data_IF_213955499667
#
_entry.id   IF_213955499667
#
_cell.length_a   1.000
_cell.length_b   1.000
_cell.length_c   1.000
_cell.angle_alpha   90.00
_cell.angle_beta   90.00
_cell.angle_gamma   90.00
#
_symmetry.space_group_name_H-M   'P 1'
#
loop_
_entity.id
_entity.type
_entity.pdbx_description
1 polymer ?
#
# COMPACT_ATOMS: atom_id res chain seq x y z
N UNK A 1 6.60 -13.28 8.11
CA UNK A 1 5.77 -13.13 8.85
C UNK A 1 4.15 -12.87 7.66
N UNK A 2 3.29 -13.26 8.41
CA UNK A 2 1.64 -13.27 8.19
C UNK A 2 1.09 -12.33 8.79
N UNK A 3 0.12 -10.72 7.31
CA UNK A 3 -0.63 -10.12 8.22
C UNK A 3 -2.05 -10.35 7.74
N UNK A 4 -2.76 -10.21 8.57
CA UNK A 4 -4.26 -9.97 7.57
C UNK A 4 -4.51 -8.00 7.58
N UNK A 5 -4.98 -7.65 7.03
CA UNK A 5 -5.56 -6.16 6.62
C UNK A 5 -6.71 -6.02 5.89
N UNK A 6 -7.71 -6.07 7.24
CA UNK A 6 -8.94 -5.65 6.87
C UNK A 6 -9.73 -3.87 7.16
N UNK A 7 -10.74 -3.56 6.77
CA UNK A 7 -11.08 -2.92 6.55
C UNK A 7 -12.72 -2.68 6.71
N UNK A 8 -13.52 -1.08 6.48
CA UNK A 8 -14.63 -1.17 6.28
C UNK A 8 -15.16 -1.87 4.87
N UNK A 9 -14.12 -1.37 4.03
CA UNK A 9 -14.46 -1.92 2.52
C UNK A 9 -13.08 -2.19 1.90
N UNK A 10 -13.24 -2.79 0.90
CA UNK A 10 -12.20 -3.44 0.17
C UNK A 10 -11.95 -3.14 -1.25
N UNK A 11 -11.80 -2.52 -2.39
CA UNK A 11 -11.19 -2.40 -3.58
C UNK A 11 -10.48 -3.30 -4.05
N UNK A 12 -10.00 -3.79 -4.90
CA UNK A 12 -9.34 -4.65 -5.98
C UNK A 12 -8.35 -3.74 -7.02
N UNK A 13 -8.95 -2.99 -7.60
CA UNK A 13 -8.23 -2.05 -8.40
C UNK A 13 -8.91 -0.81 -8.13
N UNK A 14 -8.22 0.62 -8.37
CA UNK A 14 -8.65 1.87 -8.13
C UNK A 14 -10.23 2.41 -8.54
N UNK A 15 -10.70 1.85 -9.66
CA UNK A 15 -11.88 1.81 -10.26
C UNK A 15 -12.90 0.62 -10.07
N UNK A 16 -12.56 -0.60 -9.37
CA UNK A 16 -13.45 -1.06 -8.78
C UNK A 16 -14.08 -1.00 -7.80
N UNK A 17 -15.67 -1.53 -8.13
CA UNK A 17 -16.54 -1.55 -6.90
C UNK A 17 -15.96 -1.86 -5.36
N UNK A 18 -15.86 -1.30 -4.41
CA UNK A 18 -15.96 -1.75 -2.95
C UNK A 18 -17.12 -2.58 -2.40
N UNK A 19 -16.33 -3.76 -1.77
CA UNK A 19 -17.11 -4.72 -0.95
C UNK A 19 -16.54 -4.66 0.78
N UNK A 20 -17.62 -4.88 1.17
CA UNK A 20 -17.50 -5.42 2.70
C UNK A 20 -17.17 -6.58 3.06
N UNK A 21 -16.37 -6.70 4.17
CA UNK A 21 -16.27 -7.65 4.78
C UNK A 21 -15.39 -8.96 4.42
N UNK A 22 -14.52 -7.89 3.17
CA UNK A 22 -13.17 -8.27 2.47
C UNK A 22 -11.79 -8.25 3.20
N UNK A 23 -10.92 -8.78 3.21
CA UNK A 23 -9.35 -8.45 3.52
C UNK A 23 -8.56 -9.29 2.94
N UNK A 24 -7.58 -8.79 3.12
CA UNK A 24 -6.07 -9.21 2.47
C UNK A 24 -5.22 -10.19 3.17
N UNK A 25 -4.61 -10.94 3.07
CA UNK A 25 -3.65 -11.76 3.49
C UNK A 25 -2.46 -11.42 2.87
N UNK A 26 -0.80 -11.23 3.64
CA UNK A 26 0.16 -10.37 3.31
C UNK A 26 1.17 -11.54 3.83
N UNK A 27 1.89 -11.95 3.02
CA UNK A 27 3.17 -12.97 3.34
C UNK A 27 4.20 -12.60 2.88
N UNK A 28 5.70 -11.83 3.59
CA UNK A 28 6.40 -11.15 3.54
C UNK A 28 6.46 -10.10 2.74
N UNK A 29 6.88 -9.89 1.34
CA UNK A 29 6.32 -8.63 0.70
C UNK A 29 5.39 -9.44 -0.36
N UNK A 30 4.38 -9.80 -0.19
CA UNK A 30 3.12 -10.92 -1.20
C UNK A 30 2.00 -10.95 -0.70
N UNK A 31 1.00 -10.40 -1.47
CA UNK A 31 -0.64 -10.78 -1.39
C UNK A 31 -0.62 -12.33 -1.34
N UNK A 32 -0.67 -12.76 -0.67
CA UNK A 32 -1.13 -14.35 -0.06
C UNK A 32 -2.72 -14.84 -0.70
N UNK A 33 -3.29 -13.85 -0.16
CA UNK A 33 -4.99 -14.25 -0.85
C UNK A 33 -5.76 -12.73 -0.57
N UNK A 34 -6.76 -12.63 -1.25
CA UNK A 34 -8.16 -11.82 -0.91
C UNK A 34 -9.12 -12.45 -0.62
N UNK A 35 -9.62 -12.53 0.22
CA UNK A 35 -11.02 -13.43 0.84
C UNK A 35 -11.70 -12.59 1.98
N UNK A 36 -12.51 -12.91 1.88
CA UNK A 36 -13.87 -12.68 3.00
C UNK A 36 -12.71 -13.13 4.58
N UNK A 37 -12.87 -11.92 5.63
CA UNK A 37 -12.07 -12.11 6.86
C UNK A 37 -12.17 -12.89 7.55
N UNK A 38 -13.44 -13.63 7.94
CA UNK A 38 -14.01 -14.86 8.86
C UNK A 38 -13.24 -15.95 8.04
N UNK A 39 -13.19 -15.82 6.38
CA UNK A 39 -12.53 -16.93 6.32
C UNK A 39 -11.05 -17.39 6.53
N UNK A 40 -10.22 -16.31 6.17
CA UNK A 40 -8.74 -15.76 6.16
C UNK A 40 -8.32 -16.25 7.85
N UNK A 41 -9.33 -15.88 8.91
CA UNK A 41 -8.95 -15.85 10.40
C UNK A 41 -9.34 -17.07 10.99
N UNK A 42 -10.32 -18.39 10.19
CA UNK A 42 -10.47 -19.49 10.32
C UNK A 42 -9.60 -20.08 9.62
N UNK A 43 -8.68 -19.88 8.48
CA UNK A 43 -7.37 -20.86 7.49
C UNK A 43 -6.49 -20.03 8.29
N UNK A 44 -6.11 -19.29 8.87
CA UNK A 44 -4.85 -18.84 9.17
C UNK A 44 -5.25 -18.02 11.07
N UNK A 45 -4.73 -19.33 11.73
CA UNK A 45 -5.64 -18.78 12.87
C UNK A 45 -4.27 -18.29 13.74
N UNK A 46 -4.55 -17.56 14.36
CA UNK A 46 -3.39 -16.25 15.85
C UNK A 46 -2.24 -15.40 14.20
N UNK A 47 -2.66 -15.28 12.93
CA UNK A 47 -1.90 -14.71 12.09
C UNK A 47 -2.53 -12.84 12.91
N UNK A 48 -1.87 -12.09 12.52
CA UNK A 48 -2.10 -10.60 13.65
C UNK A 48 -3.42 -10.11 12.17
N UNK A 49 -4.68 -9.54 12.89
CA UNK A 49 -5.45 -8.70 12.09
C UNK A 49 -4.81 -7.14 12.65
N UNK A 50 -4.77 -6.49 11.52
CA UNK A 50 -4.79 -5.05 11.65
C UNK A 50 -6.41 -4.47 10.80
N UNK A 51 -6.61 -3.58 11.52
CA UNK A 51 -8.33 -3.10 10.94
C UNK A 51 -7.90 -2.30 11.01
N UNK A 52 -8.80 -1.22 10.02
CA UNK A 52 -9.17 0.08 9.59
C UNK A 52 -10.44 0.78 9.46
N UNK A 53 -10.14 1.52 9.80
CA UNK A 53 -11.84 2.25 9.40
C UNK A 53 -11.56 3.38 7.96
N UNK A 54 -12.16 2.44 7.43
CA UNK A 54 -12.08 3.33 5.79
C UNK A 54 -11.68 2.24 4.85
N UNK A 55 -11.78 2.77 3.20
CA UNK A 55 -11.48 1.10 2.54
C UNK A 55 -9.87 1.49 2.14
N UNK A 56 -10.06 0.16 1.98
CA UNK A 56 -8.35 -0.67 1.66
C UNK A 56 -8.51 -0.98 0.24
N UNK A 57 -7.27 -0.60 -0.47
CA UNK A 57 -6.79 -0.67 -1.80
C UNK A 57 -5.70 -0.83 -2.26
N UNK A 58 -5.10 -1.13 -3.52
CA UNK A 58 -3.93 -1.16 -4.28
C UNK A 58 -3.41 0.36 -3.49
N UNK A 59 -2.25 0.80 -3.12
CA UNK A 59 -1.08 1.56 -3.04
C UNK A 59 -1.35 2.13 -3.90
N UNK A 60 -1.21 3.82 -4.40
CA UNK A 60 -0.98 4.57 -5.49
C UNK A 60 0.38 4.79 -6.30
N UNK A 61 0.43 5.22 -7.34
CA UNK A 61 1.43 5.16 -8.21
C UNK A 61 1.28 6.80 -8.29
N UNK A 62 2.22 7.22 -7.67
CA UNK A 62 2.91 8.88 -7.74
C UNK A 62 2.95 9.13 -9.21
N UNK A 63 2.44 9.69 -9.92
CA UNK A 63 2.88 10.27 -11.29
C UNK A 63 2.99 11.73 -11.69
N UNK A 64 3.73 12.46 -10.21
CA UNK A 64 4.21 13.78 -10.82
C UNK A 64 5.53 14.20 -9.49
N UNK A 65 5.80 14.79 -9.40
CA UNK A 65 6.94 15.34 -8.62
C UNK A 65 6.83 15.23 -7.14
N UNK A 66 8.07 14.84 -6.59
CA UNK A 66 7.61 14.37 -5.48
C UNK A 66 7.44 15.59 -4.14
N UNK A 67 6.34 15.93 -3.19
CA UNK A 67 6.59 16.46 -2.47
C UNK A 67 7.85 17.28 -1.90
N UNK A 68 8.30 18.80 -1.78
CA UNK A 68 9.41 19.05 -1.04
C UNK A 68 9.52 18.29 0.14
N UNK A 69 11.13 17.92 0.53
CA UNK A 69 11.18 17.94 1.73
C UNK A 69 12.90 17.92 2.08
N UNK A 70 13.19 18.14 3.07
CA UNK A 70 14.68 18.52 3.28
C UNK A 70 16.10 17.53 2.53
N UNK A 71 15.46 15.87 2.86
CA UNK A 71 16.15 14.92 2.41
C UNK A 71 15.56 14.27 1.96
N UNK A 72 16.16 13.37 0.62
CA UNK A 72 15.49 12.29 -0.06
C UNK A 72 14.98 11.02 1.00
N UNK A 73 15.00 11.15 2.29
CA UNK A 73 14.59 10.27 2.91
C UNK A 73 13.26 10.69 3.39
N UNK A 74 13.02 11.86 3.56
CA UNK A 74 11.51 12.21 4.12
C UNK A 74 11.13 12.74 2.34
N UNK A 75 11.59 13.14 1.46
CA UNK A 75 10.76 13.21 0.10
C UNK A 75 10.21 11.63 -0.06
N UNK A 76 11.06 10.77 0.42
CA UNK A 76 9.89 9.18 -0.16
C UNK A 76 9.28 9.21 0.93
N UNK A 77 8.90 9.44 2.44
CA UNK A 77 8.54 9.42 3.16
C UNK A 77 6.98 10.12 3.09
N UNK A 78 7.35 11.27 2.33
CA UNK A 78 6.23 12.26 2.25
C UNK A 78 5.27 10.83 0.41
N UNK A 79 5.80 10.52 0.30
CA UNK A 79 4.48 9.50 -0.66
C UNK A 79 4.21 8.71 0.21
N UNK A 80 4.48 8.07 1.38
CA UNK A 80 3.94 6.97 2.54
C UNK A 80 2.62 7.85 2.57
N UNK A 81 2.62 9.20 3.23
CA UNK A 81 1.59 9.86 3.82
C UNK A 81 0.44 10.23 2.69
N UNK A 82 0.76 10.01 1.36
CA UNK A 82 -0.02 9.88 0.14
C UNK A 82 -0.75 8.74 -0.48
N UNK A 83 -0.79 7.76 0.71
CA UNK A 83 -0.83 6.21 0.19
C UNK A 83 -0.32 5.36 -0.80
N UNK A 84 1.26 6.43 -1.62
CA UNK A 84 1.75 5.61 -2.68
C UNK A 84 2.77 5.02 -2.39
N UNK A 85 2.62 3.98 -2.99
CA UNK A 85 3.83 2.62 -3.12
C UNK A 85 4.87 2.51 -3.75
N UNK A 86 4.23 3.08 -5.47
CA UNK A 86 5.36 3.87 -6.35
C UNK A 86 5.51 4.79 -7.00
N UNK A 87 6.17 4.94 -7.89
CA UNK A 87 6.74 6.56 -8.23
C UNK A 87 7.05 6.14 -9.87
N UNK A 88 6.96 7.36 -10.91
CA UNK A 88 7.57 6.99 -11.81
C UNK A 88 9.07 7.46 -11.79
N UNK A 89 10.21 6.96 -12.64
CA UNK A 89 11.34 7.19 -12.41
C UNK A 89 12.05 8.38 -13.46
N UNK A 90 10.83 8.96 -13.86
CA UNK A 90 10.96 10.24 -14.70
C UNK A 90 11.11 11.52 -13.31
N UNK A 91 10.72 11.26 -11.77
CA UNK A 91 10.52 12.09 -11.05
C UNK A 91 11.35 11.57 -10.01
N UNK A 92 12.38 10.32 -9.99
CA UNK A 92 13.21 10.54 -9.48
C UNK A 92 14.96 9.71 -10.01
N UNK A 93 14.89 11.06 -10.66
CA UNK A 93 16.18 10.91 -11.67
C UNK A 93 17.80 10.59 -10.62
N UNK A 94 17.56 12.10 -9.07
CA UNK A 94 18.77 11.93 -8.76
C UNK A 94 18.80 10.75 -7.95
N UNK A 95 20.43 9.99 -7.85
CA UNK A 95 20.77 8.85 -7.32
C UNK A 95 20.63 8.94 -5.80
N UNK A 96 20.54 9.76 -5.05
CA UNK A 96 20.34 9.51 -3.68
C UNK A 96 18.84 9.51 -3.07
N UNK A 97 17.81 10.00 -3.89
CA UNK A 97 16.83 10.03 -4.57
C UNK A 97 16.16 8.42 -4.81
N UNK A 98 16.80 7.98 -5.58
CA UNK A 98 16.84 6.81 -6.04
C UNK A 98 17.36 5.29 -5.39
N UNK A 99 17.89 5.98 -4.22
CA UNK A 99 18.86 5.01 -3.16
C UNK A 99 17.84 5.09 -2.41
N UNK A 100 17.31 6.37 -1.64
CA UNK A 100 16.11 6.51 -0.90
C UNK A 100 14.62 5.61 -1.38
N UNK A 101 14.33 5.62 -2.19
CA UNK A 101 13.24 4.85 -2.81
C UNK A 101 13.68 3.46 -2.51
N UNK A 102 14.94 2.94 -3.34
CA UNK A 102 14.91 1.85 -2.95
C UNK A 102 14.94 0.99 -1.51
N UNK A 103 15.80 1.87 -0.69
CA UNK A 103 15.64 1.24 0.76
C UNK A 103 14.17 1.12 1.08
N UNK A 104 13.45 2.53 1.30
CA UNK A 104 11.86 2.31 1.22
C UNK A 104 11.13 1.56 0.69
N UNK A 105 11.48 0.42 -0.42
CA UNK A 105 10.97 -0.66 -0.75
C UNK A 105 9.67 0.37 -1.58
N UNK A 106 10.43 1.70 -2.54
CA UNK A 106 9.18 2.49 -3.16
C UNK A 106 9.31 1.52 -4.67
N UNK A 107 8.25 1.44 -4.97
CA UNK A 107 8.72 1.19 -6.81
C UNK A 107 8.87 2.21 -7.55
N UNK A 108 10.24 2.38 -7.93
CA UNK A 108 10.26 2.74 -9.35
C UNK A 108 10.13 2.47 -10.80
N UNK A 109 9.47 2.96 -11.76
CA UNK A 109 8.45 2.47 -12.26
C UNK A 109 9.04 3.63 -13.51
N UNK A 110 8.31 2.49 -14.70
CA UNK A 110 9.20 3.79 -15.71
C UNK A 110 7.61 4.29 -16.87
N UNK A 111 6.80 3.55 -16.29
CA UNK A 111 5.52 3.98 -16.73
C UNK A 111 4.24 3.94 -15.81
N UNK A 112 3.34 5.14 -16.40
CA UNK A 112 1.93 4.58 -15.18
C UNK A 112 1.42 2.93 -15.33
N UNK A 113 0.68 2.65 -14.33
CA UNK A 113 -0.12 1.28 -14.35
C UNK A 113 -0.83 1.24 -13.23
N UNK A 114 -2.06 0.92 -13.62
CA UNK A 114 -2.95 0.83 -12.73
C UNK A 114 -3.18 -0.08 -11.99
N UNK A 115 -2.73 0.04 -10.24
CA UNK A 115 -2.19 -0.73 -9.32
C UNK A 115 -3.43 -1.73 -8.96
N UNK A 116 -3.15 -2.76 -8.68
CA UNK A 116 -4.29 -3.70 -7.98
C UNK A 116 -3.94 -4.79 -7.16
N UNK A 117 -4.80 -5.25 -6.62
CA UNK A 117 -4.78 -6.22 -5.41
C UNK A 117 -4.67 -7.80 -6.02
N UNK A 118 -3.48 -8.34 -6.35
CA UNK A 118 -4.18 -9.51 -7.09
C UNK A 118 -2.80 -11.08 -6.10
N UNK A 119 -3.40 -11.82 -5.81
CA UNK A 119 -2.67 -12.68 -5.41
C UNK A 119 -1.08 -13.17 -5.72
N UNK A 120 -0.23 -13.46 -5.30
CA UNK A 120 1.25 -13.30 -5.40
C UNK A 120 1.61 -12.09 -6.24
N UNK A 121 0.93 -11.09 -6.34
CA UNK A 121 1.48 -9.59 -6.81
C UNK A 121 1.95 -8.95 -5.23
N UNK A 122 2.79 -8.03 -5.88
CA UNK A 122 3.43 -6.97 -4.64
C UNK A 122 2.15 -6.74 -3.15
N UNK A 123 2.76 -6.61 -2.37
CA UNK A 123 2.19 -6.14 -1.29
C UNK A 123 2.22 -4.61 -0.52
N UNK A 124 1.64 -4.16 -1.70
CA UNK A 124 1.39 -2.45 -1.94
C UNK A 124 -0.12 -1.87 -1.26
N UNK A 125 -0.23 -1.76 -0.13
CA UNK A 125 -2.03 -1.16 0.22
C UNK A 125 -1.72 0.19 0.52
N UNK A 126 -2.82 0.93 0.23
CA UNK A 126 -3.20 1.66 1.02
C UNK A 126 -4.71 1.72 1.31
N UNK A 127 -5.08 2.35 2.91
CA UNK A 127 -6.13 2.78 3.71
C UNK A 127 -6.42 4.32 3.14
N UNK A 128 -7.52 4.42 2.57
CA UNK A 128 -8.41 5.56 2.56
C UNK A 128 -9.49 5.85 3.40
N UNK A 129 -9.57 7.46 4.23
CA UNK A 129 -10.50 7.41 4.89
C UNK A 129 -11.54 7.81 3.87
N UNK A 130 -13.01 8.83 4.17
CA UNK A 130 -13.90 8.95 3.56
C UNK A 130 -14.06 10.52 3.28
N UNK A 131 -13.13 10.70 3.44
CA UNK A 131 -12.33 12.40 3.69
C UNK A 131 -11.38 12.17 2.53
N UNK A 132 -10.73 11.13 2.13
CA UNK A 132 -9.83 10.98 0.59
C UNK A 132 -8.69 10.67 1.64
N UNK A 133 -8.38 11.24 2.43
CA UNK A 133 -6.82 11.45 4.00
C UNK A 133 -6.99 9.32 3.70
N UNK A 134 -5.21 9.77 3.31
CA UNK A 134 -4.22 8.54 3.75
C UNK A 134 -4.19 8.15 5.24
N UNK A 135 -5.06 6.83 6.27
CA UNK A 135 -5.05 6.23 7.39
C UNK A 135 -3.89 5.24 7.12
N UNK A 136 -3.51 4.39 6.09
CA UNK A 136 -2.43 3.41 5.99
C UNK A 136 -1.55 3.40 4.92
N UNK A 137 -0.46 2.89 4.92
CA UNK A 137 0.28 2.48 3.79
C UNK A 137 1.21 1.65 4.13
N UNK A 138 0.97 0.32 3.40
CA UNK A 138 1.82 -0.89 3.29
C UNK A 138 2.62 -0.88 2.50
N UNK A 139 4.02 -1.33 2.21
CA UNK A 139 4.79 -0.92 1.12
C UNK A 139 5.90 -2.16 1.14
N UNK A 140 5.80 -3.17 0.02
CA UNK A 140 6.53 -4.67 0.47
C UNK A 140 6.07 -5.36 1.77
N UNK A 141 4.84 -4.95 1.88
CA UNK A 141 4.21 -5.57 3.10
C UNK A 141 4.76 -5.67 4.31
N UNK A 142 5.50 -4.23 4.10
CA UNK A 142 5.77 -3.13 5.53
C UNK A 142 4.56 -2.13 6.03
N UNK A 143 4.29 -1.87 7.10
CA UNK A 143 3.72 -0.85 7.43
C UNK A 143 4.15 0.36 7.39
N UNK A 144 4.20 1.36 6.53
CA UNK A 144 5.47 2.73 6.91
C UNK A 144 4.46 3.80 7.24
N UNK A 145 3.39 3.63 6.74
CA UNK A 145 2.78 4.88 7.40
C UNK A 145 1.12 4.57 8.38
N UNK A 146 1.13 5.58 9.02
CA UNK A 146 0.05 4.96 9.81
C UNK A 146 -0.70 6.05 10.41
N UNK A 147 -1.66 6.72 10.33
CA UNK A 147 -2.77 7.70 10.79
C UNK A 147 -2.95 7.66 12.29
N UNK A 148 -2.98 8.52 13.35
CA UNK A 148 -2.96 7.98 14.79
C UNK A 148 -4.79 8.11 15.07
#
# INVERSE_FOLDING_TARGET
MRTIHAATLLRRALDAEPAAGQAVLVSGDRVEAVAPLDELTEAYPGVRVRRWAGTLGPALVHDGPLPPAPTPRERVHALFLLGAAAVLAAYVTDPELRAAAGRGGVAVLDRARPPALVPAGRADLAVFGDDGSCLATVVAGRLVHRRA
#
